data_IF_877028925784
#
_entry.id   IF_877028925784
#
_cell.length_a   1.000
_cell.length_b   1.000
_cell.length_c   1.000
_cell.angle_alpha   90.00
_cell.angle_beta   90.00
_cell.angle_gamma   90.00
#
_symmetry.space_group_name_H-M   'P 1'
#
loop_
_entity.id
_entity.type
_entity.pdbx_description
1 polymer ?
#
# COMPACT_ATOMS: atom_id res chain seq x y z
N UNK A 1 -9.92 -55.47 22.26
CA UNK A 1 -9.65 -55.16 21.07
C UNK A 1 -10.48 -53.64 20.45
N UNK A 2 -11.44 -53.36 21.49
CA UNK A 2 -11.97 -51.72 21.14
C UNK A 2 -11.51 -50.72 21.07
N UNK A 3 -10.47 -50.50 22.14
CA UNK A 3 -10.07 -49.55 22.69
C UNK A 3 -8.77 -49.69 21.89
N UNK A 4 -7.75 -50.10 21.04
CA UNK A 4 -7.27 -50.09 20.25
C UNK A 4 -7.35 -49.33 18.98
N UNK A 5 -8.64 -49.80 18.35
CA UNK A 5 -9.39 -48.65 17.32
C UNK A 5 -9.69 -47.86 17.50
N UNK A 6 -9.86 -47.17 18.56
CA UNK A 6 -10.29 -45.63 19.01
C UNK A 6 -9.04 -44.87 19.09
N UNK A 7 -8.09 -45.26 19.32
CA UNK A 7 -6.73 -44.61 19.53
C UNK A 7 -6.35 -44.90 18.29
N UNK A 8 -6.35 -45.36 17.38
CA UNK A 8 -5.81 -45.46 15.64
C UNK A 8 -6.50 -44.51 15.05
N UNK A 9 -7.61 -44.46 15.44
CA UNK A 9 -8.96 -43.97 14.95
C UNK A 9 -8.07 -42.12 15.30
N UNK A 10 -8.02 -41.59 16.49
CA UNK A 10 -7.70 -40.71 16.62
C UNK A 10 -6.20 -40.21 16.46
N UNK A 11 -5.62 -40.87 16.30
CA UNK A 11 -4.03 -40.54 15.35
C UNK A 11 -3.66 -40.37 13.76
N UNK A 12 -4.83 -41.12 13.53
CA UNK A 12 -5.01 -40.88 11.66
C UNK A 12 -6.09 -39.51 11.52
N UNK A 13 -6.70 -39.38 12.49
CA UNK A 13 -7.58 -37.80 12.33
C UNK A 13 -6.29 -36.52 12.67
N UNK A 14 -5.48 -36.66 13.35
CA UNK A 14 -4.47 -35.38 13.54
C UNK A 14 -3.41 -35.69 12.36
N UNK A 15 -3.31 -36.88 11.66
CA UNK A 15 -2.21 -37.00 10.34
C UNK A 15 -2.96 -36.31 9.07
N UNK A 16 -4.01 -36.18 9.36
CA UNK A 16 -4.98 -35.17 7.87
C UNK A 16 -5.03 -33.37 8.03
N UNK A 17 -4.08 -33.24 9.02
CA UNK A 17 -4.74 -31.82 8.85
C UNK A 17 -3.12 -31.57 8.39
N UNK A 18 -2.54 -31.77 7.01
CA UNK A 18 -1.79 -31.07 6.16
C UNK A 18 -2.09 -29.63 6.27
N UNK A 19 -1.02 -29.06 7.11
CA UNK A 19 -1.21 -27.67 6.90
C UNK A 19 -0.73 -27.25 5.22
N UNK A 20 -2.11 -26.98 4.70
CA UNK A 20 -2.12 -26.27 3.36
C UNK A 20 -1.81 -25.09 3.89
N UNK A 21 -0.11 -24.08 3.59
CA UNK A 21 -0.37 -23.06 3.76
C UNK A 21 -1.65 -22.49 2.94
N UNK A 22 -2.06 -21.84 3.91
CA UNK A 22 -3.61 -21.40 3.92
C UNK A 22 -3.60 -20.49 2.62
N UNK A 23 -3.22 -20.32 1.44
CA UNK A 23 -3.79 -19.70 0.15
C UNK A 23 -4.35 -18.33 0.89
N UNK A 24 -4.05 -17.81 1.60
CA UNK A 24 -4.58 -16.82 2.16
C UNK A 24 -5.30 -15.28 1.55
N UNK A 25 -6.30 -16.36 0.14
CA UNK A 25 -6.87 -15.49 -0.30
C UNK A 25 -8.48 -14.83 -0.06
N UNK A 26 -8.86 -14.12 -0.48
CA UNK A 26 -10.28 -13.33 0.02
C UNK A 26 -10.72 -13.54 -1.34
N UNK A 27 -12.28 -13.80 -1.26
CA UNK A 27 -13.00 -13.32 -1.88
C UNK A 27 -14.29 -12.89 -1.80
N UNK A 28 -15.19 -12.09 -2.60
CA UNK A 28 -16.61 -11.66 -1.87
C UNK A 28 -17.57 -13.04 -2.42
N UNK A 29 -18.30 -13.05 -1.59
CA UNK A 29 -19.92 -14.12 -1.62
C UNK A 29 -21.25 -12.92 -2.09
N UNK A 30 -21.09 -13.58 -3.45
CA UNK A 30 -22.24 -12.70 -4.05
C UNK A 30 -23.70 -12.39 -3.46
N UNK A 31 -23.63 -13.28 -2.55
CA UNK A 31 -25.17 -13.22 -1.49
C UNK A 31 -25.44 -12.88 -0.83
N UNK A 32 -24.14 -12.11 -0.05
CA UNK A 32 -23.99 -11.85 1.44
C UNK A 32 -23.55 -10.40 1.36
N UNK A 33 -22.47 -10.30 0.31
CA UNK A 33 -21.56 -9.12 0.20
C UNK A 33 -20.31 -9.47 1.25
N UNK A 34 -20.01 -10.71 1.64
CA UNK A 34 -19.17 -11.02 2.88
C UNK A 34 -18.14 -11.00 1.85
N UNK A 35 -16.64 -10.69 3.05
CA UNK A 35 -15.33 -11.70 2.62
C UNK A 35 -15.41 -12.69 3.04
N UNK A 36 -15.00 -13.69 2.26
CA UNK A 36 -15.02 -14.93 2.60
C UNK A 36 -13.42 -15.85 1.86
N UNK A 37 -13.12 -16.91 3.58
CA UNK A 37 -11.75 -17.17 2.99
C UNK A 37 -11.86 -18.51 1.96
N UNK A 38 -10.12 -18.97 2.20
CA UNK A 38 -10.81 -20.69 1.34
C UNK A 38 -11.58 -21.67 1.92
N UNK A 39 -12.18 -21.54 3.01
CA UNK A 39 -12.53 -22.62 3.78
C UNK A 39 -14.44 -21.87 3.77
N UNK A 40 -14.70 -21.30 3.11
CA UNK A 40 -15.96 -20.74 3.07
C UNK A 40 -16.37 -19.78 4.66
N UNK A 41 -15.36 -19.33 5.34
CA UNK A 41 -15.77 -18.97 6.53
C UNK A 41 -15.65 -17.50 6.20
N UNK A 42 -16.55 -16.71 6.52
CA UNK A 42 -17.01 -15.03 6.92
C UNK A 42 -15.64 -14.83 7.30
N UNK A 43 -14.81 -13.24 7.00
CA UNK A 43 -13.87 -12.78 7.55
C UNK A 43 -14.14 -11.36 8.04
N UNK A 44 -13.28 -10.59 9.08
CA UNK A 44 -13.84 -9.37 9.65
C UNK A 44 -12.32 -8.98 10.01
N UNK A 45 -11.86 -7.81 9.38
CA UNK A 45 -10.41 -7.20 9.51
C UNK A 45 -10.20 -6.08 9.95
N UNK A 46 -9.17 -6.05 11.06
CA UNK A 46 -9.14 -5.56 11.86
C UNK A 46 -7.26 -5.66 11.93
N UNK A 47 -7.02 -3.74 11.65
CA UNK A 47 -5.69 -4.00 11.12
C UNK A 47 -5.07 -2.56 10.94
N UNK A 48 -3.95 -2.09 10.93
CA UNK A 48 -3.37 -0.94 10.54
C UNK A 48 -2.46 -0.61 9.28
N UNK A 49 -1.93 0.54 8.80
CA UNK A 49 -1.56 1.02 7.92
C UNK A 49 -0.49 0.99 7.92
N UNK A 50 1.00 0.39 6.73
CA UNK A 50 2.01 0.22 6.85
C UNK A 50 2.34 0.93 5.28
N UNK A 51 2.88 2.43 5.60
CA UNK A 51 2.94 3.24 3.91
C UNK A 51 3.92 4.03 4.66
N UNK A 52 4.99 3.55 3.65
CA UNK A 52 6.25 4.09 2.99
C UNK A 52 6.26 5.35 2.53
N UNK A 53 6.24 6.02 2.42
CA UNK A 53 5.88 7.35 0.86
C UNK A 53 6.95 7.98 0.40
N UNK A 54 8.20 7.93 0.81
CA UNK A 54 9.54 8.10 0.41
C UNK A 54 10.37 7.12 -0.15
N UNK A 55 11.85 7.04 -0.83
CA UNK A 55 12.41 6.15 -1.09
C UNK A 55 12.81 5.40 -0.20
N UNK A 56 13.23 4.16 -0.24
CA UNK A 56 12.75 3.20 -1.55
C UNK A 56 11.69 2.32 -1.58
N UNK A 57 10.45 3.52 -1.00
CA UNK A 57 8.61 2.66 -1.03
C UNK A 57 8.52 1.78 -0.51
N UNK A 58 9.01 1.17 0.50
CA UNK A 58 8.31 0.15 1.23
C UNK A 58 9.41 -0.02 2.74
N UNK A 59 8.49 -0.89 3.65
CA UNK A 59 9.16 -0.79 4.89
C UNK A 59 10.38 -1.30 4.92
N UNK A 60 11.73 -0.69 5.94
CA UNK A 60 12.78 -0.92 6.05
C UNK A 60 13.26 -0.65 7.35
N UNK A 61 14.69 -0.65 7.60
CA UNK A 61 15.22 -0.80 8.86
C UNK A 61 14.72 -1.77 9.71
N UNK A 62 15.17 -1.69 11.03
CA UNK A 62 14.84 -2.47 12.36
C UNK A 62 13.74 -2.24 13.08
N UNK A 63 13.53 -0.53 13.02
CA UNK A 63 12.56 0.10 14.24
C UNK A 63 12.44 1.71 13.51
N UNK A 64 11.77 2.25 14.36
CA UNK A 64 10.79 2.82 13.92
C UNK A 64 9.74 3.47 13.02
N UNK A 65 9.21 4.63 11.93
CA UNK A 65 8.27 4.79 11.85
C UNK A 65 8.03 4.29 10.25
N UNK A 66 8.99 3.90 9.58
CA UNK A 66 9.39 2.54 8.46
C UNK A 66 9.55 1.23 8.82
N UNK A 67 9.30 0.88 10.22
CA UNK A 67 9.84 -0.23 10.09
C UNK A 67 8.45 -1.55 10.23
N UNK A 68 8.51 -2.26 9.69
CA UNK A 68 7.31 -3.68 9.57
C UNK A 68 8.24 -4.67 9.71
N UNK A 69 8.74 -5.22 10.77
CA UNK A 69 9.72 -6.34 10.36
C UNK A 69 8.85 -7.64 11.00
N UNK A 70 9.45 -8.74 12.05
CA UNK A 70 9.08 -10.00 12.12
C UNK A 70 8.42 -9.59 13.59
N UNK A 71 9.34 -8.51 14.41
CA UNK A 71 8.26 -8.48 15.55
C UNK A 71 7.17 -7.43 15.89
N UNK A 72 7.04 -6.67 14.82
CA UNK A 72 6.04 -5.88 14.58
C UNK A 72 5.10 -7.00 14.13
N UNK A 73 4.97 -7.80 13.24
CA UNK A 73 4.37 -9.03 13.14
C UNK A 73 3.88 -10.00 13.99
N UNK A 74 4.82 -10.02 14.86
CA UNK A 74 4.52 -10.80 16.22
C UNK A 74 3.53 -9.92 17.25
N UNK A 75 3.87 -8.47 17.06
CA UNK A 75 3.06 -8.03 17.97
C UNK A 75 1.86 -7.42 17.76
N UNK A 76 1.29 -7.17 16.15
CA UNK A 76 0.48 -7.40 15.55
C UNK A 76 -0.42 -8.53 15.61
N UNK A 77 -0.04 -9.56 15.84
CA UNK A 77 -0.50 -11.02 16.23
C UNK A 77 -1.25 -10.93 17.83
N UNK A 78 -0.27 -10.14 18.51
CA UNK A 78 -0.18 -10.71 20.21
C UNK A 78 -1.67 -9.89 20.15
N UNK A 79 -2.05 -8.65 19.29
CA UNK A 79 -2.76 -7.70 19.98
C UNK A 79 -4.38 -8.06 19.01
N UNK A 80 -4.15 -9.44 18.22
CA UNK A 80 -5.70 -9.98 17.18
C UNK A 80 -5.98 -9.21 16.15
N UNK A 81 -4.88 -8.42 16.04
CA UNK A 81 -4.64 -7.58 14.31
C UNK A 81 -4.48 -9.02 13.21
N UNK A 82 -5.24 -9.05 12.08
CA UNK A 82 -5.12 -10.10 11.44
C UNK A 82 -5.06 -9.26 9.52
N UNK A 83 -5.36 -7.67 9.88
CA UNK A 83 -4.35 -7.21 8.21
C UNK A 83 -3.38 -6.50 8.78
N UNK A 84 -3.01 -5.89 7.30
CA UNK A 84 -2.56 -4.19 7.20
C UNK A 84 -2.72 -3.74 5.50
N UNK A 85 -3.01 -2.87 5.61
CA UNK A 85 -2.87 -2.09 4.42
C UNK A 85 -1.65 -1.65 4.14
N UNK A 86 -0.90 -2.04 2.97
CA UNK A 86 0.54 -1.92 2.98
C UNK A 86 0.54 -1.15 1.36
N UNK A 87 1.22 0.32 1.79
CA UNK A 87 1.43 0.75 0.90
C UNK A 87 2.42 0.59 -0.05
N UNK A 88 1.53 0.57 -1.40
CA UNK A 88 2.94 0.48 -2.48
C UNK A 88 2.82 2.01 -3.38
N UNK A 89 4.11 2.51 -3.96
CA UNK A 89 3.78 3.52 -5.35
C UNK A 89 4.69 3.28 -5.91
N UNK A 90 3.78 3.82 -7.03
CA UNK A 90 3.89 3.95 -8.19
C UNK A 90 5.16 4.06 -8.98
N UNK A 91 5.81 5.32 -8.12
CA UNK A 91 7.10 5.86 -8.30
C UNK A 91 8.42 4.39 -8.21
N UNK A 92 8.45 3.43 -7.05
CA UNK A 92 8.11 2.36 -6.80
C UNK A 92 8.35 1.26 -7.86
N UNK A 93 7.26 0.86 -8.33
CA UNK A 93 6.49 -0.04 -9.32
C UNK A 93 6.70 0.19 -10.63
N UNK A 94 6.69 1.11 -11.34
CA UNK A 94 6.48 1.64 -12.28
C UNK A 94 7.41 2.81 -12.64
N UNK A 95 8.46 3.07 -12.49
CA UNK A 95 9.49 4.49 -12.03
C UNK A 95 9.41 4.95 -13.48
N UNK A 96 9.76 4.54 -14.26
CA UNK A 96 9.52 5.18 -15.65
C UNK A 96 8.34 4.34 -16.89
N UNK A 97 8.04 5.10 -17.48
CA UNK A 97 6.86 4.68 -18.77
C UNK A 97 7.09 3.34 -19.10
N UNK A 98 6.69 1.80 -18.88
CA UNK A 98 7.05 0.75 -19.66
C UNK A 98 7.68 -0.36 -18.41
N UNK A 99 8.23 0.64 -17.75
CA UNK A 99 9.96 -0.16 -17.10
C UNK A 99 9.12 -0.34 -15.89
N UNK A 100 8.66 -1.67 -15.85
CA UNK A 100 8.18 -2.16 -14.35
C UNK A 100 9.65 -2.62 -13.58
N UNK A 101 9.91 -1.98 -12.38
CA UNK A 101 10.62 -2.47 -11.11
C UNK A 101 10.50 -3.68 -10.41
N UNK A 102 10.99 -4.43 -11.11
CA UNK A 102 10.78 -6.31 -10.68
C UNK A 102 11.45 -6.27 -9.24
N UNK A 103 12.75 -5.48 -9.06
CA UNK A 103 13.51 -6.10 -7.50
C UNK A 103 12.21 -5.02 -6.59
N UNK A 104 11.73 -4.07 -7.14
CA UNK A 104 10.32 -3.47 -6.03
C UNK A 104 9.35 -4.60 -5.58
N UNK A 105 8.25 -5.39 -7.12
CA UNK A 105 7.50 -6.06 -6.47
C UNK A 105 8.04 -7.48 -5.77
N UNK A 106 9.45 -7.96 -6.25
CA UNK A 106 9.99 -9.12 -5.31
C UNK A 106 10.20 -8.85 -3.93
N UNK A 107 10.50 -7.86 -3.42
CA UNK A 107 10.72 -7.23 -2.40
C UNK A 107 9.06 -6.78 -1.39
N UNK A 108 8.13 -6.28 -2.04
CA UNK A 108 6.82 -6.34 -1.70
C UNK A 108 6.25 -8.04 -1.23
N UNK A 109 6.63 -8.81 -2.20
CA UNK A 109 6.00 -10.02 -2.24
C UNK A 109 6.45 -10.83 -1.39
N UNK A 110 7.79 -10.46 -0.62
CA UNK A 110 8.65 -11.14 0.57
C UNK A 110 7.71 -10.48 1.75
N UNK A 111 7.69 -9.39 1.88
CA UNK A 111 7.29 -8.78 3.02
C UNK A 111 5.51 -9.43 3.23
N UNK A 112 4.61 -9.47 2.34
CA UNK A 112 3.44 -10.12 1.96
C UNK A 112 3.69 -11.17 2.53
N UNK A 113 5.00 -12.37 1.76
CA UNK A 113 4.74 -13.78 2.19
C UNK A 113 5.18 -13.93 3.61
N UNK A 114 5.95 -12.77 4.30
CA UNK A 114 6.36 -12.56 5.79
C UNK A 114 5.05 -12.43 6.46
N UNK A 115 4.28 -11.38 6.16
CA UNK A 115 2.85 -11.11 6.85
C UNK A 115 1.65 -12.39 7.28
N UNK A 116 1.88 -12.86 6.12
CA UNK A 116 1.12 -14.37 6.13
C UNK A 116 1.46 -15.01 6.65
N UNK A 117 3.03 -15.29 6.83
CA UNK A 117 2.90 -16.47 8.37
C UNK A 117 2.90 -16.51 9.59
N UNK A 118 2.28 -15.16 9.77
CA UNK A 118 1.58 -14.67 11.48
C UNK A 118 0.12 -14.47 11.09
N UNK A 119 -0.31 -14.85 10.20
CA UNK A 119 -1.84 -14.69 9.65
C UNK A 119 -2.21 -13.64 9.58
N UNK A 120 -1.63 -12.79 9.44
CA UNK A 120 -1.86 -11.28 8.72
C UNK A 120 -2.06 -11.16 7.32
N UNK A 121 -3.40 -10.24 6.54
CA UNK A 121 -4.10 -10.68 5.32
C UNK A 121 -2.94 -9.18 4.88
N UNK A 122 -2.84 -9.20 4.27
CA UNK A 122 -2.26 -7.73 2.64
C UNK A 122 -3.05 -7.55 2.41
N UNK A 123 -3.77 -5.64 2.36
CA UNK A 123 -4.64 -5.19 1.04
C UNK A 123 -2.98 -4.26 0.31
N UNK A 124 -3.15 -4.40 -0.42
CA UNK A 124 -1.96 -3.65 -1.46
C UNK A 124 -2.76 -2.48 -1.71
N UNK A 125 -2.01 -1.44 -1.44
CA UNK A 125 -2.52 -0.25 -1.25
C UNK A 125 -1.78 0.68 -2.34
N UNK A 126 -2.55 1.25 -4.21
CA UNK A 126 -1.52 1.69 -4.65
C UNK A 126 -1.85 3.33 -4.41
N UNK A 127 -0.95 3.58 -3.42
CA UNK A 127 -1.15 4.37 -2.36
C UNK A 127 -0.26 5.97 -2.99
N UNK A 128 -1.08 7.21 -3.23
CA UNK A 128 -0.75 8.90 -3.39
C UNK A 128 -1.38 9.39 -2.67
N UNK A 129 -0.89 11.01 -2.41
CA UNK A 129 -1.77 12.00 -1.68
C UNK A 129 -1.13 13.39 -2.62
N UNK A 130 -2.18 13.73 -2.98
CA UNK A 130 -1.95 15.45 -4.02
C UNK A 130 -1.24 14.40 -5.12
N UNK A 131 -1.45 13.81 -5.82
CA UNK A 131 -0.78 13.06 -6.91
C UNK A 131 0.87 13.05 -6.92
N UNK A 132 1.68 14.14 -6.49
CA UNK A 132 3.15 13.86 -6.72
C UNK A 132 4.23 14.88 -6.36
N UNK A 133 5.21 14.44 -5.71
CA UNK A 133 6.25 15.36 -5.53
C UNK A 133 6.43 16.62 -6.43
N UNK A 134 6.01 17.11 -7.09
CA UNK A 134 6.02 18.17 -8.24
C UNK A 134 4.30 18.63 -7.66
N UNK A 135 3.77 19.06 -7.01
CA UNK A 135 2.78 18.72 -6.40
C UNK A 135 2.81 19.31 -4.99
N UNK A 136 3.87 18.80 -4.28
CA UNK A 136 4.17 19.09 -2.82
C UNK A 136 4.24 17.71 -2.04
N UNK A 137 3.58 16.99 -2.58
CA UNK A 137 3.24 15.85 -1.79
C UNK A 137 4.42 14.32 -2.72
N UNK A 138 2.96 13.34 -2.77
CA UNK A 138 3.81 12.18 -2.83
C UNK A 138 2.66 10.97 -3.83
N UNK A 139 3.34 10.31 -4.46
CA UNK A 139 2.19 9.53 -5.10
C UNK A 139 2.13 8.45 -6.72
N UNK A 140 2.55 9.95 -7.45
CA UNK A 140 2.75 9.46 -9.04
C UNK A 140 3.91 9.79 -9.26
N UNK A 141 4.74 8.28 -10.41
CA UNK A 141 5.62 9.30 -10.85
C UNK A 141 5.72 9.87 -11.91
N UNK A 142 7.31 10.74 -12.11
CA UNK A 142 7.44 11.85 -12.95
C UNK A 142 6.56 12.15 -13.90
N UNK A 143 6.69 10.99 -15.06
CA UNK A 143 6.43 10.88 -15.97
C UNK A 143 4.42 10.89 -16.44
N UNK A 144 3.98 10.64 -15.35
CA UNK A 144 2.69 10.72 -15.48
C UNK A 144 2.13 12.27 -15.13
N UNK A 145 2.40 13.26 -14.73
CA UNK A 145 2.45 14.41 -14.21
C UNK A 145 2.05 15.04 -15.48
N UNK A 146 0.93 15.47 -15.41
CA UNK A 146 0.91 16.72 -16.57
C UNK A 146 -0.46 17.61 -16.27
N UNK A 147 0.17 18.60 -16.04
CA UNK A 147 -0.77 19.56 -15.60
C UNK A 147 -1.46 20.73 -16.72
N UNK A 148 -0.98 20.50 -17.65
CA UNK A 148 -1.53 20.60 -18.74
C UNK A 148 -1.47 22.75 -18.99
N UNK A 149 -2.17 23.35 -19.43
CA UNK A 149 -2.10 25.22 -19.11
C UNK A 149 -2.48 25.53 -17.94
N UNK A 150 -2.92 24.53 -17.08
CA UNK A 150 -3.14 24.72 -15.41
C UNK A 150 -1.80 26.02 -14.86
N UNK A 151 -2.91 27.27 -14.12
CA UNK A 151 -1.74 28.00 -13.98
C UNK A 151 -1.24 27.14 -12.56
N UNK A 152 0.03 28.23 -12.79
CA UNK A 152 1.16 27.35 -11.90
C UNK A 152 0.86 26.85 -10.36
N UNK A 153 0.95 26.40 -9.82
CA UNK A 153 0.44 25.41 -8.74
C UNK A 153 1.61 26.37 -7.41
N UNK A 154 0.40 26.73 -6.42
CA UNK A 154 -0.45 26.12 -6.13
C UNK A 154 -1.55 27.38 -6.34
N UNK A 155 -2.01 28.06 -7.25
CA UNK A 155 -2.93 28.66 -7.39
C UNK A 155 -4.15 28.23 -7.01
N UNK A 156 -5.43 28.28 -6.78
CA UNK A 156 -5.41 29.94 -6.62
C UNK A 156 -5.52 30.05 -4.86
N UNK A 157 -4.86 28.55 -4.07
CA UNK A 157 -3.99 28.93 -2.88
C UNK A 157 -3.01 30.22 -2.51
N UNK A 158 -2.03 29.92 -3.24
CA UNK A 158 -1.23 31.35 -3.32
C UNK A 158 -1.19 32.19 -4.86
N UNK A 159 -1.29 33.48 -4.40
CA UNK A 159 -0.46 34.36 -5.85
C UNK A 159 0.25 34.07 -6.42
N UNK A 160 1.25 33.89 -5.65
CA UNK A 160 3.04 33.83 -5.97
C UNK A 160 2.84 31.69 -6.18
N UNK A 161 3.50 31.65 -7.44
CA UNK A 161 3.87 30.34 -7.94
C UNK A 161 5.17 30.12 -7.13
N UNK A 162 5.03 28.90 -6.50
CA UNK A 162 6.11 28.03 -5.58
C UNK A 162 7.38 27.87 -6.85
N UNK A 163 8.39 28.19 -5.73
CA UNK A 163 9.90 27.79 -6.82
C UNK A 163 9.91 26.47 -6.84
N UNK A 164 10.48 26.12 -8.01
CA UNK A 164 11.15 24.85 -8.26
C UNK A 164 12.43 24.44 -8.03
N UNK A 165 13.00 23.98 -7.76
CA UNK A 165 14.55 23.14 -7.06
C UNK A 165 15.02 22.61 -8.13
N UNK A 166 16.21 23.43 -9.08
CA UNK A 166 16.54 22.85 -10.21
C UNK A 166 17.11 21.47 -10.36
N UNK A 167 17.46 21.02 -9.04
CA UNK A 167 18.18 19.54 -9.01
C UNK A 167 17.43 18.73 -8.30
N UNK A 168 16.40 18.69 -7.86
CA UNK A 168 15.19 17.97 -7.95
C UNK A 168 14.05 18.18 -8.61
N UNK A 169 13.73 19.44 -9.55
CA UNK A 169 12.23 19.21 -10.13
C UNK A 169 10.87 19.53 -9.19
N UNK A 170 11.23 19.55 -8.16
CA UNK A 170 10.13 19.96 -7.30
C UNK A 170 9.95 20.88 -6.49
N UNK A 171 8.89 21.21 -6.12
CA UNK A 171 8.88 22.68 -5.17
C UNK A 171 9.73 22.59 -4.42
N UNK A 172 10.34 23.78 -3.58
CA UNK A 172 11.03 23.68 -2.52
C UNK A 172 10.23 23.35 -0.95
N UNK A 173 10.66 22.50 -0.06
CA UNK A 173 10.30 21.95 1.11
C UNK A 173 9.48 22.40 2.06
N UNK A 174 10.12 24.22 2.13
CA UNK A 174 9.61 25.53 2.93
C UNK A 174 8.10 25.98 2.21
N UNK A 175 8.54 25.80 0.63
CA UNK A 175 6.77 26.43 0.43
C UNK A 175 6.04 24.98 0.42
N UNK A 176 6.37 24.10 0.04
CA UNK A 176 5.25 23.48 0.51
C UNK A 176 4.54 23.34 1.99
N UNK A 177 5.57 23.42 2.78
CA UNK A 177 5.11 23.53 4.39
C UNK A 177 4.20 24.74 4.90
N UNK A 178 4.25 25.57 3.45
CA UNK A 178 3.08 27.09 4.08
C UNK A 178 1.54 26.73 4.06
N UNK A 179 1.17 25.75 3.86
CA UNK A 179 -0.22 25.30 3.61
C UNK A 179 -0.33 23.40 4.32
N UNK A 180 -1.47 23.34 4.87
CA UNK A 180 -1.48 22.17 5.56
C UNK A 180 -1.74 20.94 3.69
N UNK A 181 -1.13 20.10 3.93
CA UNK A 181 -0.91 19.52 2.58
C UNK A 181 -1.75 19.51 2.04
N UNK A 182 -3.23 18.59 3.12
CA UNK A 182 -4.64 18.31 1.92
C UNK A 182 -5.30 19.19 0.85
N UNK A 183 -4.88 20.47 1.64
CA UNK A 183 -5.14 21.69 0.79
C UNK A 183 -4.88 22.05 -0.84
N UNK A 184 -3.53 21.40 -0.86
CA UNK A 184 -3.26 21.29 -2.74
C UNK A 184 -4.42 20.30 -3.25
N UNK A 185 -5.09 19.52 -3.23
CA UNK A 185 -5.50 18.83 -3.99
C UNK A 185 -6.77 20.47 -4.41
N UNK A 186 -6.72 21.46 -3.57
CA UNK A 186 -7.67 22.84 -4.23
C UNK A 186 -6.72 23.54 -5.75
N UNK A 187 -5.55 23.20 -5.88
CA UNK A 187 -4.85 23.81 -6.43
C UNK A 187 -5.49 23.56 -8.03
N UNK A 188 -5.45 23.90 -9.32
CA UNK A 188 -5.66 24.17 -10.30
C UNK A 188 -4.90 23.02 -10.81
N UNK A 189 -3.52 23.44 -10.73
CA UNK A 189 -2.48 22.19 -10.92
C UNK A 189 -2.69 20.93 -10.78
N UNK A 190 -3.16 20.63 -9.73
CA UNK A 190 -3.46 19.45 -8.54
C UNK A 190 -4.80 18.67 -9.74
N UNK A 191 -5.92 19.65 -9.62
CA UNK A 191 -6.72 19.20 -10.08
C UNK A 191 -7.44 19.24 -12.05
N UNK A 192 -6.16 19.49 -12.52
CA UNK A 192 -5.91 19.48 -14.16
C UNK A 192 -4.96 18.00 -14.21
N UNK A 193 -3.82 17.76 -13.11
CA UNK A 193 -3.40 16.76 -13.22
C UNK A 193 -3.76 15.55 -13.13
N UNK A 194 -5.45 15.03 -12.47
CA UNK A 194 -5.92 14.46 -11.98
C UNK A 194 -6.93 14.24 -13.24
N UNK A 195 -7.39 15.41 -13.34
CA UNK A 195 -8.17 15.25 -15.15
C UNK A 195 -7.65 14.58 -16.10
N UNK A 196 -6.00 14.83 -15.90
CA UNK A 196 -5.56 14.27 -17.38
C UNK A 196 -4.89 12.84 -16.86
N UNK A 197 -4.99 12.37 -15.76
CA UNK A 197 -4.66 10.76 -15.93
C UNK A 197 -6.13 9.96 -16.02
N UNK A 198 -7.94 11.05 -15.49
CA UNK A 198 -8.69 9.88 -15.90
C UNK A 198 -9.35 10.17 -17.47
N UNK A 199 -8.44 11.26 -18.34
CA UNK A 199 -8.78 11.24 -19.51
C UNK A 199 -8.04 10.42 -20.20
N UNK A 200 -6.97 9.71 -19.49
CA UNK A 200 -6.37 9.15 -19.97
C UNK A 200 -5.54 9.62 -21.21
N UNK A 201 -4.86 11.43 -20.54
CA UNK A 201 -4.28 12.04 -21.42
C UNK A 201 -2.53 12.16 -20.75
N UNK A 202 -1.57 11.86 -21.82
CA UNK A 202 -0.10 11.98 -21.74
C UNK A 202 0.13 13.33 -21.77
#
# INVERSE_FOLDING_TARGET
MAILVICTILALLTSLVKTQSADMFISVNPNTNMLIDVMGRERIFHGTNVVVKGEPFYPHGDDGPDSFTEDDMKLLQSLGLNTVRLGMMMPGYVPQRGEYNETYIETIGTIVKLAAKYGIYTLLDMHQDVFSPKLCVEGMPDWIVNTGDAKPFPYPLSEEPYKINPETGYPYPEDCAKLPWGNYYFAEASGQAFQNLYSNVD
#
